data_IF_861111849868
#
_entry.id   IF_861111849868
#
_cell.length_a   1.000
_cell.length_b   1.000
_cell.length_c   1.000
_cell.angle_alpha   90.00
_cell.angle_beta   90.00
_cell.angle_gamma   90.00
#
_symmetry.space_group_name_H-M   'P 1'
#
loop_
_entity.id
_entity.type
_entity.pdbx_description
1 polymer ?
#
# COMPACT_ATOMS: atom_id res chain seq x y z
N UNK A 1 43.12 9.19 -17.40
CA UNK A 1 41.56 8.79 -17.49
C UNK A 1 40.69 7.18 -18.05
N UNK A 2 40.78 6.65 -17.64
CA UNK A 2 40.47 4.76 -17.53
C UNK A 2 39.38 4.87 -16.39
N UNK A 3 39.71 5.12 -15.60
CA UNK A 3 39.10 4.54 -14.45
C UNK A 3 37.49 5.25 -14.57
N UNK A 4 37.43 6.33 -14.68
CA UNK A 4 35.77 7.01 -14.83
C UNK A 4 35.18 6.38 -15.84
N UNK A 5 35.81 6.18 -16.71
CA UNK A 5 34.90 5.49 -18.11
C UNK A 5 34.30 3.83 -17.75
N UNK A 6 34.90 2.84 -16.76
CA UNK A 6 34.49 1.78 -16.40
C UNK A 6 33.10 2.02 -15.67
N UNK A 7 32.96 2.82 -14.58
CA UNK A 7 32.03 2.84 -13.76
C UNK A 7 30.33 3.53 -14.64
N UNK A 8 30.79 4.70 -15.59
CA UNK A 8 29.46 5.03 -16.71
C UNK A 8 29.14 3.61 -17.27
N UNK A 9 29.70 2.29 -17.67
CA UNK A 9 29.60 1.37 -18.03
C UNK A 9 28.37 0.46 -17.18
N UNK A 10 28.95 0.77 -15.33
CA UNK A 10 28.14 0.11 -14.66
C UNK A 10 26.30 0.82 -14.40
N UNK A 11 26.89 2.31 -14.35
CA UNK A 11 25.72 3.01 -14.21
C UNK A 11 24.38 2.68 -15.53
N UNK A 12 24.93 2.50 -16.55
CA UNK A 12 23.87 2.15 -18.12
C UNK A 12 23.31 0.98 -17.72
N UNK A 13 24.05 0.14 -17.36
CA UNK A 13 23.32 -1.52 -17.25
C UNK A 13 22.28 -1.71 -16.18
N UNK A 14 22.44 -0.34 -14.79
CA UNK A 14 21.43 -0.86 -13.44
C UNK A 14 20.18 0.15 -14.31
N UNK A 15 20.13 0.80 -15.69
CA UNK A 15 18.59 1.85 -15.57
C UNK A 15 18.31 0.49 -17.14
N UNK A 16 18.90 -0.06 -17.28
CA UNK A 16 18.17 -1.61 -17.95
C UNK A 16 17.21 -2.34 -17.45
N UNK A 17 17.12 -2.27 -16.45
CA UNK A 17 16.63 -3.55 -15.43
C UNK A 17 15.43 -2.43 -14.51
N UNK A 18 14.37 -1.41 -15.01
CA UNK A 18 13.58 -1.41 -14.93
C UNK A 18 12.41 -0.87 -15.42
N UNK A 19 12.62 -1.94 -16.49
CA UNK A 19 11.32 -2.22 -16.94
C UNK A 19 10.45 -2.31 -16.60
N UNK A 20 8.96 -1.80 -15.79
CA UNK A 20 7.94 -2.34 -15.19
C UNK A 20 6.79 -3.08 -15.79
N UNK A 21 7.44 -4.73 -15.55
CA UNK A 21 6.66 -5.69 -16.17
C UNK A 21 5.37 -5.34 -15.84
N UNK A 22 4.54 -4.29 -16.52
CA UNK A 22 3.20 -4.50 -16.24
C UNK A 22 2.46 -5.23 -17.22
N UNK A 23 2.37 -6.50 -16.68
CA UNK A 23 0.97 -7.35 -16.57
C UNK A 23 -0.12 -6.66 -17.05
N UNK A 24 -0.31 -6.29 -17.99
CA UNK A 24 -1.91 -5.30 -18.41
C UNK A 24 -2.48 -6.49 -18.69
N UNK A 25 -3.38 -7.21 -17.78
CA UNK A 25 -4.61 -8.10 -17.71
C UNK A 25 -5.76 -7.32 -18.14
N UNK A 26 -5.76 -6.78 -19.42
CA UNK A 26 -7.05 -6.55 -19.87
C UNK A 26 -8.20 -7.20 -18.98
N UNK A 27 -8.43 -6.41 -18.45
CA UNK A 27 -9.87 -6.31 -17.15
C UNK A 27 -10.50 -5.48 -18.12
N UNK A 28 -11.98 -6.60 -18.22
CA UNK A 28 -13.43 -5.89 -19.29
C UNK A 28 -13.38 -4.60 -18.21
N UNK A 29 -13.88 -3.29 -18.49
CA UNK A 29 -13.73 -2.03 -18.24
C UNK A 29 -15.09 -2.14 -17.61
N UNK A 30 -16.09 -2.56 -18.01
CA UNK A 30 -17.33 -3.50 -16.97
C UNK A 30 -16.81 -3.99 -15.27
N UNK A 31 -15.90 -5.12 -14.93
CA UNK A 31 -15.43 -5.55 -14.39
C UNK A 31 -14.72 -4.39 -13.49
N UNK A 32 -13.90 -3.70 -13.72
CA UNK A 32 -13.01 -2.83 -13.64
C UNK A 32 -13.99 -1.68 -12.93
N UNK A 33 -15.11 -1.25 -13.51
CA UNK A 33 -15.32 -0.06 -13.04
C UNK A 33 -16.60 -0.48 -11.78
N UNK A 34 -17.31 -1.57 -11.90
CA UNK A 34 -17.96 -2.44 -10.89
C UNK A 34 -17.29 -2.35 -9.46
N UNK A 35 -15.96 -3.21 -9.61
CA UNK A 35 -14.68 -3.15 -8.50
C UNK A 35 -14.86 -2.00 -7.94
N UNK A 36 -14.72 -1.27 -8.79
CA UNK A 36 -13.81 0.58 -8.31
C UNK A 36 -15.23 1.48 -7.71
N UNK A 37 -16.55 0.72 -8.05
CA UNK A 37 -17.86 1.66 -7.29
C UNK A 37 -17.71 0.59 -5.73
N UNK A 38 -17.41 -0.22 -5.99
CA UNK A 38 -17.31 -1.68 -4.80
C UNK A 38 -16.84 -0.73 -3.84
N UNK A 39 -15.29 -0.99 -4.22
CA UNK A 39 -14.44 0.27 -3.38
C UNK A 39 -14.92 1.30 -3.18
N UNK A 40 -15.33 2.37 -3.94
CA UNK A 40 -15.80 3.28 -3.37
C UNK A 40 -16.96 3.82 -2.41
N UNK A 41 -17.46 3.10 -2.08
CA UNK A 41 -18.78 2.46 -1.20
C UNK A 41 -18.53 2.06 -0.04
N UNK A 42 -17.23 1.00 0.11
CA UNK A 42 -17.18 0.39 1.32
C UNK A 42 -15.63 0.90 2.03
N UNK A 43 -14.89 1.98 1.70
CA UNK A 43 -13.89 2.44 1.58
C UNK A 43 -13.63 4.32 1.80
N UNK A 44 -13.69 4.54 2.69
CA UNK A 44 -14.08 6.03 3.55
C UNK A 44 -13.20 6.85 2.33
N UNK A 45 -11.59 6.79 2.25
CA UNK A 45 -10.28 7.34 1.59
C UNK A 45 -10.20 7.14 0.41
N UNK A 46 -11.03 6.13 -0.20
CA UNK A 46 -11.01 5.49 -1.48
C UNK A 46 -10.13 6.60 -2.87
N UNK A 47 -9.22 6.35 -3.07
CA UNK A 47 -8.87 7.12 -4.56
C UNK A 47 -9.80 6.34 -5.85
N UNK A 48 -10.84 7.65 -5.95
CA UNK A 48 -11.55 6.82 -7.26
C UNK A 48 -10.25 5.84 -8.65
N UNK A 49 -10.80 5.43 -9.35
CA UNK A 49 -10.01 4.81 -10.45
C UNK A 49 -8.70 3.97 -9.87
N UNK A 50 -8.15 3.87 -8.57
CA UNK A 50 -7.37 3.12 -8.76
C UNK A 50 -7.33 1.49 -8.11
N UNK A 51 -8.01 0.79 -9.17
CA UNK A 51 -8.69 -0.27 -9.01
C UNK A 51 -7.13 -0.91 -9.62
N UNK A 52 -6.26 -1.98 -9.30
CA UNK A 52 -5.66 -2.76 -10.25
C UNK A 52 -6.24 -4.61 -9.74
N UNK A 53 -6.13 -5.05 -11.20
CA UNK A 53 -6.79 -6.24 -11.12
C UNK A 53 -5.37 -7.35 -11.03
N UNK A 54 -5.03 -7.72 -9.91
CA UNK A 54 -4.15 -7.96 -9.93
C UNK A 54 -3.29 -9.69 -10.28
N UNK A 55 -4.74 -10.69 -10.00
CA UNK A 55 -4.91 -11.91 -10.81
C UNK A 55 -5.75 -12.45 -10.90
N UNK A 56 -6.60 -13.03 -11.41
CA UNK A 56 -7.78 -13.55 -11.79
C UNK A 56 -7.87 -15.42 -12.41
N UNK A 57 -8.72 -15.86 -11.94
CA UNK A 57 -9.61 -17.07 -12.74
C UNK A 57 -10.70 -17.06 -13.22
N UNK A 58 -11.31 -17.46 -13.85
CA UNK A 58 -12.61 -17.80 -14.47
C UNK A 58 -12.62 -19.15 -14.85
N UNK A 59 -13.92 -19.75 -13.66
CA UNK A 59 -14.73 -20.76 -13.20
C UNK A 59 -15.92 -20.95 -13.51
N UNK A 60 -16.73 -22.24 -13.68
CA UNK A 60 -18.12 -22.20 -13.55
C UNK A 60 -18.12 -22.72 -12.16
N UNK A 61 -19.44 -21.78 -11.58
CA UNK A 61 -19.39 -22.32 -10.26
C UNK A 61 -20.95 -21.88 -10.54
N UNK A 62 -22.26 -22.94 -8.92
CA UNK A 62 -23.19 -22.55 -8.84
C UNK A 62 -23.21 -21.40 -7.98
N UNK A 63 -24.58 -20.16 -8.36
CA UNK A 63 -25.05 -19.52 -8.12
C UNK A 63 -26.27 -19.12 -7.45
N UNK A 64 -26.80 -19.01 -6.15
CA UNK A 64 -27.88 -19.18 -5.77
C UNK A 64 -28.66 -17.26 -5.78
N UNK A 65 -29.57 -17.12 -6.81
CA UNK A 65 -30.50 -16.42 -6.78
C UNK A 65 -31.90 -16.72 -7.07
N UNK A 66 -32.82 -16.22 -6.00
CA UNK A 66 -34.06 -15.84 -6.03
C UNK A 66 -34.79 -17.47 -5.55
N UNK A 67 -34.35 -18.22 -4.69
CA UNK A 67 -34.58 -19.52 -4.35
C UNK A 67 -34.08 -20.45 -5.23
N UNK A 68 -33.44 -20.26 -6.87
CA UNK A 68 -33.04 -20.94 -7.58
C UNK A 68 -31.41 -20.98 -7.85
N UNK A 69 -30.83 -22.05 -8.03
CA UNK A 69 -29.36 -22.62 -7.81
C UNK A 69 -28.70 -22.89 -9.84
N UNK A 70 -28.02 -21.52 -10.12
CA UNK A 70 -27.56 -21.53 -11.60
C UNK A 70 -26.31 -22.37 -11.70
N UNK A 71 -25.66 -22.34 -12.76
CA UNK A 71 -24.51 -22.71 -13.11
C UNK A 71 -24.36 -21.40 -13.83
N UNK A 72 -23.43 -20.75 -13.68
CA UNK A 72 -22.95 -19.75 -14.27
C UNK A 72 -21.20 -19.55 -14.15
N UNK A 73 -20.54 -18.63 -15.31
CA UNK A 73 -19.50 -18.46 -15.52
C UNK A 73 -19.02 -17.02 -14.74
N UNK A 74 -18.25 -17.67 -13.63
CA UNK A 74 -17.57 -16.49 -12.65
C UNK A 74 -16.26 -16.35 -12.76
N UNK A 75 -16.08 -14.75 -12.66
CA UNK A 75 -14.47 -14.55 -12.88
C UNK A 75 -14.16 -14.15 -11.42
N UNK A 76 -13.26 -14.86 -10.55
CA UNK A 76 -12.63 -14.37 -9.63
C UNK A 76 -11.45 -13.97 -9.65
N UNK A 77 -11.32 -12.31 -8.87
CA UNK A 77 -10.36 -11.46 -9.06
C UNK A 77 -10.12 -11.09 -8.09
N UNK A 78 -8.07 -11.13 -7.63
CA UNK A 78 -7.63 -10.44 -6.85
C UNK A 78 -7.75 -9.01 -7.02
N UNK A 79 -8.16 -7.83 -6.36
CA UNK A 79 -7.91 -6.20 -6.86
C UNK A 79 -7.27 -5.84 -5.65
N UNK A 80 -6.96 -4.67 -6.15
CA UNK A 80 -6.68 -3.34 -5.08
C UNK A 80 -7.15 -2.54 -5.03
N UNK A 81 -7.34 -1.62 -4.46
CA UNK A 81 -7.89 -0.33 -4.04
C UNK A 81 -6.55 0.93 -3.48
N UNK A 82 -6.89 1.99 -4.04
CA UNK A 82 -5.70 2.61 -3.01
C UNK A 82 -6.79 3.84 -1.98
N UNK A 83 -5.81 3.69 -0.54
CA UNK A 83 -6.69 4.60 0.29
C UNK A 83 -6.17 5.49 0.12
N UNK A 84 -6.38 7.28 -0.26
CA UNK A 84 -5.33 8.15 0.29
C UNK A 84 -5.90 9.50 2.03
N UNK A 85 -4.76 8.58 2.92
CA UNK A 85 -5.39 9.74 3.91
C UNK A 85 -4.74 10.87 3.71
N UNK A 86 -4.74 12.02 4.32
CA UNK A 86 -3.95 13.26 4.49
C UNK A 86 -3.14 13.15 3.66
N UNK A 87 -3.15 12.85 2.48
CA UNK A 87 -2.13 13.19 1.25
C UNK A 87 -0.93 12.33 1.42
N UNK A 88 -0.45 11.66 2.85
CA UNK A 88 0.94 11.28 3.05
C UNK A 88 0.29 9.75 3.27
N UNK A 89 -0.75 9.39 3.89
CA UNK A 89 -0.76 8.09 4.48
C UNK A 89 -1.77 7.73 3.33
N UNK A 90 -0.76 6.69 2.58
CA UNK A 90 -0.82 5.83 1.21
C UNK A 90 -1.49 4.39 2.12
N UNK A 91 -2.72 3.74 1.75
CA UNK A 91 -3.18 2.04 2.24
C UNK A 91 -3.55 1.58 0.97
N UNK A 92 -2.90 0.36 0.52
CA UNK A 92 -3.41 -0.29 -0.52
C UNK A 92 -4.01 -1.54 0.05
N UNK A 93 -5.45 -1.73 -0.15
CA UNK A 93 -6.60 -2.74 0.44
C UNK A 93 -6.90 -3.87 -0.44
N UNK A 94 -6.42 -4.88 -0.18
CA UNK A 94 -6.33 -6.46 -1.68
C UNK A 94 -7.73 -7.11 -0.94
N UNK A 95 -8.64 -7.26 -1.79
CA UNK A 95 -9.99 -8.14 -1.33
C UNK A 95 -10.02 -9.13 -2.83
N UNK A 96 -10.74 -10.04 -2.35
CA UNK A 96 -11.03 -11.01 -3.77
C UNK A 96 -12.69 -10.59 -4.12
N UNK A 97 -13.14 -10.77 -5.25
CA UNK A 97 -14.00 -10.28 -5.79
C UNK A 97 -14.62 -11.28 -6.67
N UNK A 98 -15.94 -11.80 -6.70
CA UNK A 98 -16.64 -12.81 -7.48
C UNK A 98 -17.62 -11.57 -8.53
N UNK A 99 -17.58 -11.86 -9.64
CA UNK A 99 -18.23 -11.23 -11.08
C UNK A 99 -18.60 -12.48 -11.78
N UNK A 100 -20.26 -12.38 -11.94
CA UNK A 100 -20.95 -12.92 -12.93
C UNK A 100 -20.35 -11.96 -14.67
N UNK A 101 -19.83 -13.08 -15.35
CA UNK A 101 -19.23 -12.56 -16.66
C UNK A 101 -20.52 -12.56 -17.45
N UNK A 102 -21.77 -13.24 -17.78
CA UNK A 102 -23.15 -12.75 -18.36
C UNK A 102 -23.93 -11.92 -17.67
N UNK A 103 -24.00 -11.49 -16.45
CA UNK A 103 -24.71 -10.79 -15.80
C UNK A 103 -24.26 -9.52 -15.80
N UNK A 104 -22.85 -9.52 -16.21
CA UNK A 104 -21.92 -8.48 -15.56
C UNK A 104 -21.99 -7.64 -13.96
N UNK A 105 -22.13 -8.39 -13.53
CA UNK A 105 -22.65 -7.93 -12.01
C UNK A 105 -21.84 -8.63 -10.95
N UNK A 106 -21.10 -8.03 -9.69
CA UNK A 106 -20.71 -8.65 -8.86
C UNK A 106 -21.70 -9.60 -7.87
N UNK A 107 -20.86 -10.59 -7.35
CA UNK A 107 -21.37 -11.56 -7.08
C UNK A 107 -21.16 -11.51 -5.33
N UNK A 108 -22.39 -11.53 -4.49
CA UNK A 108 -21.64 -11.78 -3.22
C UNK A 108 -21.07 -13.20 -3.04
N UNK A 109 -20.09 -13.66 -2.17
CA UNK A 109 -19.55 -14.49 -1.81
C UNK A 109 -20.37 -15.93 -1.09
N UNK A 110 -21.78 -14.87 -0.11
CA UNK A 110 -22.68 -15.72 0.03
C UNK A 110 -23.54 -16.40 -0.61
N UNK A 111 -23.64 -16.17 -1.88
CA UNK A 111 -24.68 -16.75 -3.02
C UNK A 111 -23.72 -17.74 -3.67
N UNK A 112 -22.49 -17.79 -3.56
CA UNK A 112 -21.63 -18.69 -4.52
C UNK A 112 -21.14 -20.22 -4.48
N UNK A 113 -21.64 -21.21 -4.54
CA UNK A 113 -21.13 -22.37 -4.24
C UNK A 113 -19.77 -22.26 -4.88
N UNK A 114 -18.71 -22.36 -4.02
CA UNK A 114 -17.17 -22.27 -3.84
C UNK A 114 -16.71 -23.89 -4.73
N UNK A 115 -16.69 -24.08 -5.80
CA UNK A 115 -15.67 -24.63 -6.70
C UNK A 115 -14.04 -25.15 -5.84
N UNK A 116 -13.67 -26.24 -6.16
CA UNK A 116 -12.08 -26.79 -5.74
C UNK A 116 -11.32 -25.04 -6.47
N UNK A 117 -11.53 -24.91 -7.56
CA UNK A 117 -10.39 -23.42 -8.05
C UNK A 117 -10.82 -22.11 -7.55
N UNK A 118 -11.63 -22.18 -7.01
CA UNK A 118 -11.75 -21.27 -6.02
C UNK A 118 -11.60 -20.81 -4.97
N UNK A 119 -11.65 -22.26 -4.49
CA UNK A 119 -11.24 -22.36 -2.98
C UNK A 119 -9.60 -22.50 -2.93
N UNK A 120 -8.72 -22.89 -4.15
CA UNK A 120 -7.61 -22.86 -4.16
C UNK A 120 -6.91 -21.84 -4.68
N UNK A 121 -7.51 -20.83 -5.23
CA UNK A 121 -7.64 -19.47 -5.52
C UNK A 121 -7.45 -18.23 -3.79
N UNK A 122 -8.47 -18.64 -3.55
CA UNK A 122 -8.76 -18.04 -2.03
C UNK A 122 -7.16 -18.08 -1.12
N UNK A 123 -7.09 -19.85 -0.95
CA UNK A 123 -6.12 -20.14 -0.21
C UNK A 123 -4.93 -19.71 -1.20
N UNK A 124 -4.47 -19.39 -1.87
CA UNK A 124 -3.14 -18.73 -2.70
C UNK A 124 -2.93 -17.71 -2.07
N UNK A 125 -4.00 -16.64 -2.02
CA UNK A 125 -3.81 -15.07 -1.65
C UNK A 125 -4.20 -14.79 -0.68
N UNK A 126 -4.50 -15.86 0.62
CA UNK A 126 -5.85 -15.49 1.79
C UNK A 126 -4.00 -14.71 2.70
N UNK A 127 -2.95 -14.78 2.70
CA UNK A 127 -2.11 -13.88 3.64
C UNK A 127 -2.10 -12.50 2.58
N UNK A 128 -2.18 -12.37 1.21
CA UNK A 128 -2.39 -10.79 0.79
C UNK A 128 -3.71 -10.01 0.96
N UNK A 129 -4.32 -10.77 1.37
CA UNK A 129 -5.79 -9.70 1.78
C UNK A 129 -5.94 -8.74 3.21
N UNK A 130 -6.52 -8.01 2.91
CA UNK A 130 -6.78 -6.47 4.19
C UNK A 130 -5.78 -5.02 3.44
N UNK A 131 -5.85 -4.50 4.10
CA UNK A 131 -5.56 -3.40 4.46
C UNK A 131 -3.76 -3.43 4.45
N UNK A 132 -2.83 -2.74 3.71
CA UNK A 132 -1.45 -2.46 4.08
C UNK A 132 -0.81 -1.21 3.76
N UNK A 133 0.06 -0.49 4.69
CA UNK A 133 0.52 0.91 4.55
C UNK A 133 1.22 0.56 3.40
N UNK A 134 1.07 1.95 2.64
CA UNK A 134 2.38 2.09 1.35
C UNK A 134 3.73 2.05 2.24
N UNK A 135 4.94 1.18 1.34
CA UNK A 135 6.21 1.42 2.37
C UNK A 135 6.88 2.95 2.21
N UNK A 136 6.75 4.04 1.03
CA UNK A 136 6.34 5.12 1.24
C UNK A 136 6.14 5.73 3.01
N UNK A 137 4.77 5.57 2.96
CA UNK A 137 3.64 5.95 3.83
C UNK A 137 4.35 5.47 5.45
N UNK A 138 4.99 3.98 5.26
CA UNK A 138 5.45 3.62 6.53
C UNK A 138 6.89 4.29 6.98
N UNK A 139 7.31 4.42 5.84
CA UNK A 139 8.82 5.54 6.05
C UNK A 139 8.31 6.93 6.53
N UNK A 140 7.85 7.32 6.44
CA UNK A 140 7.00 8.18 6.87
C UNK A 140 6.60 8.11 7.99
N UNK A 141 5.93 7.69 8.32
CA UNK A 141 5.82 7.32 9.70
C UNK A 141 6.88 7.14 11.00
N UNK A 142 7.75 6.36 10.03
CA UNK A 142 9.26 6.14 10.82
C UNK A 142 10.24 7.24 11.13
N UNK A 143 9.81 8.04 10.59
CA UNK A 143 10.98 9.25 10.45
C UNK A 143 10.45 10.12 11.49
N UNK A 144 8.46 9.97 11.33
CA UNK A 144 8.08 11.00 12.47
C UNK A 144 7.62 10.69 13.89
N UNK A 145 8.07 9.21 14.45
CA UNK A 145 7.86 8.45 15.09
C UNK A 145 9.60 8.83 15.58
N UNK A 146 10.30 9.06 14.98
CA UNK A 146 12.09 9.05 15.40
C UNK A 146 12.13 10.43 15.76
N UNK A 147 11.65 11.33 15.18
CA UNK A 147 11.53 12.49 15.63
C UNK A 147 11.36 13.05 16.33
N UNK A 148 10.00 12.62 16.67
CA UNK A 148 9.28 12.95 18.12
C UNK A 148 10.20 12.42 19.29
N UNK A 149 10.93 11.36 19.16
CA UNK A 149 11.88 10.92 20.31
C UNK A 149 13.07 11.49 20.49
N UNK A 150 13.85 11.72 19.72
CA UNK A 150 14.75 12.67 19.36
C UNK A 150 14.17 14.57 19.62
N UNK A 151 13.69 14.86 18.88
CA UNK A 151 13.32 16.34 18.98
C UNK A 151 13.62 17.57 20.19
N UNK A 152 12.97 16.37 21.72
CA UNK A 152 13.07 16.90 22.44
C UNK A 152 14.27 16.93 23.23
N UNK A 153 14.93 16.39 23.22
CA UNK A 153 16.73 16.51 23.92
C UNK A 153 17.05 17.23 23.07
N UNK A 154 17.69 17.03 21.55
CA UNK A 154 17.96 17.54 20.72
C UNK A 154 18.03 19.02 20.79
N UNK A 155 16.53 19.76 21.12
CA UNK A 155 15.72 20.89 21.40
C UNK A 155 16.82 21.31 22.90
N UNK A 156 16.22 20.72 23.41
CA UNK A 156 16.81 20.90 25.19
C UNK A 156 18.40 21.08 25.14
N UNK A 157 18.90 20.36 24.44
CA UNK A 157 20.57 20.54 24.44
C UNK A 157 21.12 22.06 23.72
N UNK A 158 20.37 22.31 22.02
CA UNK A 158 20.31 23.73 21.57
C UNK A 158 20.00 24.37 22.24
N UNK A 159 19.32 24.63 23.25
CA UNK A 159 18.36 25.57 23.92
C UNK A 159 18.52 26.11 25.32
N UNK A 160 18.96 24.91 25.98
CA UNK A 160 18.84 24.86 27.25
C UNK A 160 20.48 25.17 27.86
N UNK A 161 21.39 24.36 26.66
CA UNK A 161 23.16 24.29 26.54
C UNK A 161 23.74 25.36 26.98
N UNK A 162 23.53 26.49 26.48
CA UNK A 162 24.18 28.04 27.11
C UNK A 162 24.47 28.28 29.10
N UNK A 163 23.05 27.96 29.20
CA UNK A 163 22.99 28.59 30.60
C UNK A 163 24.18 28.34 31.58
N UNK A 164 25.20 27.24 31.11
CA UNK A 164 26.34 26.67 32.43
C UNK A 164 27.49 27.08 32.26
N UNK A 165 27.68 28.12 31.33
CA UNK A 165 29.01 28.85 30.78
C UNK A 165 28.75 29.83 31.73
N UNK A 166 28.33 30.49 32.12
CA UNK A 166 28.12 32.48 32.85
C UNK A 166 28.30 32.04 34.11
N UNK A 167 28.32 31.03 34.82
CA UNK A 167 28.79 31.06 36.14
C UNK A 167 29.99 30.14 36.23
N UNK A 168 31.03 30.11 35.44
CA UNK A 168 32.52 29.90 35.86
C UNK A 168 33.19 31.40 35.34
N UNK A 169 33.00 32.74 34.62
CA UNK A 169 33.46 33.60 34.89
C UNK A 169 33.82 34.52 36.51
N UNK A 170 32.64 34.27 36.67
CA UNK A 170 32.58 34.96 38.08
C UNK A 170 32.99 35.05 39.12
N UNK A 171 33.55 33.56 39.66
CA UNK A 171 34.27 33.05 40.52
C UNK A 171 35.78 33.60 40.63
N UNK A 172 36.32 33.80 39.53
CA UNK A 172 37.70 34.12 39.30
C UNK A 172 38.63 35.45 39.60
N UNK A 173 37.65 36.12 39.48
CA UNK A 173 37.88 38.01 40.22
C UNK A 173 37.52 37.65 41.50
N UNK A 174 36.77 37.02 42.35
CA UNK A 174 36.54 37.50 43.50
C UNK A 174 38.24 36.81 44.48
N UNK A 175 38.49 35.35 43.81
CA UNK A 175 40.33 35.41 44.58
C UNK A 175 41.29 36.19 44.29
N UNK A 176 41.52 37.08 43.68
CA UNK A 176 42.75 37.96 43.53
C UNK A 176 42.40 39.46 44.24
N UNK A 177 41.68 39.63 45.17
CA UNK A 177 41.57 40.87 45.72
C UNK A 177 41.79 40.27 47.72
N UNK A 178 42.53 39.50 48.10
CA UNK A 178 42.76 39.18 49.15
C UNK A 178 44.28 39.17 49.63
#
# INVERSE_FOLDING_TARGET
MIILKKWASLILFLFLFTIPFSVSGASSSALTDAVNKQFKDTLTYYKNGSVQILDSITTSAEVAENNTTEAKTVKVVLAQGSEIRDSIFIFHTKQIFYYDVDGQTLLDSASLTKNDAIKQFEKKHKNELGKKLSPFSFTILLVALLLTITFPPLAAVLFYGDASTSHRHASKAVGLKA
#
